data_IF_601152876162
#
_entry.id   IF_601152876162
#
_cell.length_a   1.000
_cell.length_b   1.000
_cell.length_c   1.000
_cell.angle_alpha   90.00
_cell.angle_beta   90.00
_cell.angle_gamma   90.00
#
_symmetry.space_group_name_H-M   'P 1'
#
loop_
_entity.id
_entity.type
_entity.pdbx_description
1 polymer ?
#
# COMPACT_ATOMS: atom_id res chain seq x y z
N UNK A 1 -14.51 30.92 -13.28
CA UNK A 1 -15.37 30.25 -14.00
C UNK A 1 -15.20 28.62 -14.28
N UNK A 2 -15.22 27.40 -13.73
CA UNK A 2 -14.82 26.36 -14.79
C UNK A 2 -16.11 26.36 -16.03
N UNK A 3 -15.32 26.23 -17.06
CA UNK A 3 -16.17 26.18 -18.51
C UNK A 3 -16.44 24.72 -18.39
N UNK A 4 -17.39 24.33 -19.22
CA UNK A 4 -17.92 22.80 -19.23
C UNK A 4 -17.25 22.05 -19.72
N UNK A 5 -16.39 22.42 -20.85
CA UNK A 5 -15.06 22.69 -21.64
C UNK A 5 -13.94 21.93 -20.64
N UNK A 6 -13.44 23.00 -19.58
CA UNK A 6 -12.68 22.39 -18.35
C UNK A 6 -13.27 21.30 -17.67
N UNK A 7 -14.21 21.05 -17.35
CA UNK A 7 -14.90 20.11 -16.95
C UNK A 7 -14.54 18.78 -16.88
N UNK A 8 -14.58 18.89 -18.39
CA UNK A 8 -15.01 17.41 -19.31
C UNK A 8 -13.06 16.88 -19.61
N UNK A 9 -12.26 18.12 -19.61
CA UNK A 9 -10.84 17.90 -19.21
C UNK A 9 -10.46 16.96 -18.15
N UNK A 10 -10.80 17.81 -17.04
CA UNK A 10 -10.51 16.95 -15.94
C UNK A 10 -11.36 15.33 -15.83
N UNK A 11 -12.11 15.01 -15.79
CA UNK A 11 -12.83 13.98 -15.94
C UNK A 11 -11.91 12.97 -16.98
N UNK A 12 -11.84 13.47 -18.37
CA UNK A 12 -10.93 12.78 -18.80
C UNK A 12 -9.21 12.20 -18.68
N UNK A 13 -9.03 13.40 -18.08
CA UNK A 13 -7.35 13.01 -17.29
C UNK A 13 -7.20 11.88 -16.28
N UNK A 14 -8.72 12.15 -15.27
CA UNK A 14 -8.75 11.56 -14.32
C UNK A 14 -9.01 9.92 -14.60
N UNK A 15 -9.78 9.63 -15.62
CA UNK A 15 -10.53 8.43 -16.52
C UNK A 15 -8.76 7.88 -17.12
N UNK A 16 -7.60 8.99 -17.71
CA UNK A 16 -6.71 8.08 -18.18
C UNK A 16 -5.39 7.71 -16.92
N UNK A 17 -6.06 8.24 -15.60
CA UNK A 17 -5.36 8.37 -14.31
C UNK A 17 -5.87 6.55 -13.63
N UNK A 18 -7.00 6.35 -13.99
CA UNK A 18 -7.58 5.40 -13.12
C UNK A 18 -7.23 4.13 -14.10
N UNK A 19 -7.01 4.18 -15.08
CA UNK A 19 -6.70 3.27 -16.04
C UNK A 19 -5.18 2.80 -16.14
N UNK A 20 -4.50 3.99 -15.87
CA UNK A 20 -3.05 4.01 -15.83
C UNK A 20 -2.65 2.58 -14.32
N UNK A 21 -3.28 4.15 -13.47
CA UNK A 21 -3.34 2.87 -11.72
C UNK A 21 -3.41 1.20 -11.97
N UNK A 22 -4.85 1.00 -12.84
CA UNK A 22 -5.19 -0.26 -13.08
C UNK A 22 -4.13 -0.82 -13.88
N UNK A 23 -3.83 -0.54 -14.92
CA UNK A 23 -2.27 -1.40 -15.72
C UNK A 23 -1.50 -1.56 -14.67
N UNK A 24 -0.98 -0.37 -14.22
CA UNK A 24 -0.04 -0.54 -13.53
C UNK A 24 -0.18 -1.68 -12.40
N UNK A 25 -1.28 -1.81 -11.53
CA UNK A 25 -1.66 -2.56 -10.78
C UNK A 25 -1.64 -4.05 -11.17
N UNK A 26 -2.16 -4.38 -12.64
CA UNK A 26 -2.26 -5.48 -13.36
C UNK A 26 -0.67 -5.89 -13.31
N UNK A 27 -0.16 -4.81 -13.83
CA UNK A 27 1.68 -5.43 -14.24
C UNK A 27 2.17 -5.41 -13.00
N UNK A 28 2.27 -5.03 -12.24
CA UNK A 28 3.31 -4.70 -11.12
C UNK A 28 2.67 -5.91 -9.62
N UNK A 29 0.89 -5.64 -9.36
CA UNK A 29 1.05 -6.71 -8.54
C UNK A 29 0.93 -8.61 -8.19
N UNK A 30 1.62 -8.99 -9.75
CA UNK A 30 2.26 -10.06 -9.45
C UNK A 30 3.61 -10.28 -9.19
N UNK A 31 4.64 -8.97 -9.47
CA UNK A 31 5.82 -9.25 -9.38
C UNK A 31 5.99 -8.72 -7.42
N UNK A 32 5.04 -7.94 -7.11
CA UNK A 32 4.86 -7.30 -5.80
C UNK A 32 4.81 -8.98 -5.10
N UNK A 33 3.79 -9.57 -5.43
CA UNK A 33 3.48 -10.90 -4.92
C UNK A 33 4.87 -11.74 -4.65
N UNK A 34 5.59 -11.92 -6.04
CA UNK A 34 6.37 -12.68 -6.10
C UNK A 34 7.87 -12.07 -4.94
N UNK A 35 7.79 -11.03 -5.32
CA UNK A 35 8.90 -10.15 -3.88
C UNK A 35 8.61 -10.30 -2.58
N UNK A 36 7.14 -10.34 -2.49
CA UNK A 36 6.69 -10.28 -0.71
C UNK A 36 7.05 -11.64 -0.66
N UNK A 37 6.76 -12.68 -1.34
CA UNK A 37 6.80 -14.22 -0.97
C UNK A 37 8.64 -14.01 -0.76
N UNK A 38 9.30 -13.73 -2.23
CA UNK A 38 10.88 -14.38 -1.80
C UNK A 38 11.52 -13.19 -0.46
N UNK A 39 11.08 -12.21 -0.16
CA UNK A 39 11.43 -11.53 1.51
C UNK A 39 11.20 -12.06 2.74
N UNK A 40 9.61 -12.96 2.46
CA UNK A 40 9.32 -13.41 3.70
C UNK A 40 10.63 -14.77 3.70
N UNK A 41 10.64 -15.52 2.30
CA UNK A 41 11.75 -16.94 2.44
C UNK A 41 12.71 -16.52 3.05
N UNK A 42 13.23 -15.51 2.34
CA UNK A 42 14.94 -15.03 2.77
C UNK A 42 14.74 -14.67 4.32
N UNK A 43 13.91 -14.17 4.59
CA UNK A 43 13.95 -13.48 6.19
C UNK A 43 13.88 -14.63 6.79
N UNK A 44 12.89 -15.63 7.06
CA UNK A 44 12.64 -17.09 7.66
C UNK A 44 13.99 -17.80 8.06
N UNK A 45 14.72 -17.87 6.44
CA UNK A 45 15.67 -18.69 6.18
C UNK A 45 17.19 -18.11 7.08
N UNK A 46 17.05 -16.64 6.87
CA UNK A 46 18.24 -16.03 7.81
C UNK A 46 18.26 -16.57 9.10
N UNK A 47 16.68 -15.93 9.37
CA UNK A 47 16.23 -15.84 10.92
C UNK A 47 16.57 -17.51 11.41
N UNK A 48 16.37 -18.71 10.99
CA UNK A 48 16.92 -19.72 11.14
C UNK A 48 18.28 -19.92 11.21
N UNK A 49 19.40 -19.45 10.27
CA UNK A 49 20.43 -19.64 10.18
C UNK A 49 21.35 -18.92 11.10
N UNK A 50 20.60 -17.46 11.64
CA UNK A 50 21.18 -16.76 12.80
C UNK A 50 21.00 -17.86 13.91
N UNK A 51 19.74 -18.31 14.38
CA UNK A 51 19.64 -18.62 15.52
C UNK A 51 19.69 -20.27 16.29
N UNK A 52 20.04 -20.84 15.09
CA UNK A 52 20.07 -22.05 15.14
C UNK A 52 21.40 -22.25 14.40
N UNK A 53 21.96 -22.20 13.47
CA UNK A 53 23.27 -22.76 12.69
C UNK A 53 24.91 -21.82 12.98
N UNK A 54 24.60 -20.64 13.66
CA UNK A 54 25.81 -19.93 13.89
C UNK A 54 26.42 -20.46 15.22
N UNK A 55 27.44 -21.35 14.68
CA UNK A 55 28.24 -21.80 16.01
C UNK A 55 29.36 -20.98 16.34
N UNK A 56 29.60 -19.74 15.47
CA UNK A 56 30.80 -18.97 15.55
C UNK A 56 30.54 -17.54 15.78
N UNK A 57 31.09 -16.78 16.74
CA UNK A 57 30.69 -15.22 16.54
C UNK A 57 30.57 -14.48 15.50
N UNK A 58 31.46 -14.73 14.41
CA UNK A 58 32.16 -14.56 13.08
C UNK A 58 31.05 -14.55 12.23
N UNK A 59 30.44 -16.37 12.86
CA UNK A 59 29.25 -16.57 11.52
C UNK A 59 28.10 -16.02 12.10
N UNK A 60 27.57 -15.81 13.34
CA UNK A 60 26.59 -14.97 14.29
C UNK A 60 26.47 -13.49 13.76
N UNK A 61 27.97 -12.82 13.63
CA UNK A 61 27.77 -11.33 12.96
C UNK A 61 27.29 -11.28 11.47
N UNK A 62 27.94 -12.06 10.57
CA UNK A 62 27.56 -12.20 9.56
C UNK A 62 26.18 -12.45 9.25
N UNK A 63 25.59 -13.30 9.77
CA UNK A 63 24.20 -14.12 9.81
C UNK A 63 23.21 -12.93 10.32
N UNK A 64 23.74 -11.90 11.48
CA UNK A 64 22.83 -10.45 11.47
C UNK A 64 22.56 -9.51 10.59
N UNK A 65 23.91 -9.69 10.11
CA UNK A 65 23.83 -8.65 9.23
C UNK A 65 23.17 -8.99 7.89
N UNK A 66 23.21 -10.50 7.69
CA UNK A 66 22.15 -10.95 6.31
C UNK A 66 20.69 -10.89 6.93
N UNK A 67 20.19 -11.14 7.74
CA UNK A 67 19.26 -10.89 8.55
C UNK A 67 18.57 -9.65 8.84
N UNK A 68 19.88 -8.21 8.87
CA UNK A 68 19.25 -6.91 8.86
C UNK A 68 19.42 -6.78 7.55
N UNK A 69 20.05 -7.05 6.76
CA UNK A 69 19.29 -6.67 5.31
C UNK A 69 17.99 -7.10 4.66
N UNK A 70 17.85 -8.73 4.95
CA UNK A 70 16.66 -9.07 5.17
C UNK A 70 15.40 -8.30 4.98
N UNK A 71 15.55 -7.75 6.64
CA UNK A 71 14.57 -6.97 7.34
C UNK A 71 14.65 -5.72 6.28
N UNK A 72 15.16 -5.03 6.39
CA UNK A 72 15.07 -3.68 5.29
C UNK A 72 14.65 -3.96 4.03
N UNK A 73 14.72 -5.01 3.13
CA UNK A 73 14.38 -5.17 1.99
C UNK A 73 12.99 -5.40 1.63
N UNK A 74 12.37 -6.11 3.01
CA UNK A 74 11.16 -6.27 3.24
C UNK A 74 10.26 -5.06 3.84
N UNK A 75 10.72 -4.43 4.80
CA UNK A 75 10.28 -3.58 5.25
C UNK A 75 10.49 -2.31 4.11
N UNK A 76 11.09 -1.97 3.42
CA UNK A 76 11.14 -1.17 2.49
C UNK A 76 10.04 -1.72 1.12
N UNK A 77 9.88 -3.00 1.15
CA UNK A 77 8.76 -3.22 0.25
C UNK A 77 7.06 -2.82 0.66
N UNK A 78 7.15 -3.33 1.55
CA UNK A 78 5.94 -3.21 2.16
C UNK A 78 5.39 -1.43 2.51
N UNK A 79 6.59 -1.02 2.89
CA UNK A 79 6.19 0.96 3.20
C UNK A 79 6.04 1.15 1.86
N UNK A 80 7.01 0.64 0.59
CA UNK A 80 6.85 1.54 -0.85
C UNK A 80 4.96 0.90 -1.48
N UNK A 81 4.84 -0.19 -1.56
CA UNK A 81 3.31 -0.60 -2.21
C UNK A 81 2.35 -0.25 -1.15
N UNK A 82 2.47 -0.13 0.30
CA UNK A 82 1.63 0.89 1.44
C UNK A 82 1.23 2.00 1.33
N UNK A 83 2.16 2.92 0.66
CA UNK A 83 2.00 4.25 0.47
C UNK A 83 1.15 4.54 -0.95
N UNK A 84 1.07 3.30 -1.91
CA UNK A 84 0.23 3.92 -2.95
C UNK A 84 -1.60 3.93 -2.74
N UNK A 85 -1.92 2.93 -2.09
CA UNK A 85 -3.34 2.89 -1.45
C UNK A 85 -3.56 4.31 -0.73
N UNK A 86 -2.24 4.78 0.53
CA UNK A 86 -2.74 5.25 1.33
C UNK A 86 -2.91 6.58 0.72
N UNK A 87 -1.79 6.97 -0.55
CA UNK A 87 -2.24 8.07 -1.52
C UNK A 87 -2.88 8.49 -1.90
N UNK A 88 -4.04 7.18 -2.32
CA UNK A 88 -5.07 7.73 -3.19
C UNK A 88 -6.12 7.59 -1.73
N UNK A 89 -6.31 7.26 -0.92
CA UNK A 89 -6.88 7.46 0.29
C UNK A 89 -7.15 9.16 0.87
N UNK A 90 -5.76 9.39 0.27
CA UNK A 90 -5.51 11.11 1.33
C UNK A 90 -6.07 11.84 0.03
N UNK A 91 -6.13 11.61 -1.22
CA UNK A 91 -6.86 12.22 -2.06
C UNK A 91 -8.26 12.25 -2.00
N UNK A 92 -8.65 10.95 -1.67
CA UNK A 92 -10.35 10.80 -1.36
C UNK A 92 -10.75 11.76 -0.12
N UNK A 93 -9.94 11.35 0.34
CA UNK A 93 -10.57 12.38 2.06
C UNK A 93 -10.45 14.09 1.71
N UNK A 94 -9.30 14.61 0.85
CA UNK A 94 -9.26 15.79 0.39
C UNK A 94 -10.51 16.03 -0.40
N UNK A 95 -10.89 15.48 -1.29
CA UNK A 95 -12.00 15.53 -2.46
C UNK A 95 -13.58 15.47 -1.20
N UNK A 96 -13.82 14.90 -0.50
CA UNK A 96 -14.57 14.38 0.93
C UNK A 96 -14.87 16.05 1.67
N UNK A 97 -13.95 16.50 1.95
CA UNK A 97 -13.64 17.67 2.69
C UNK A 97 -14.16 18.63 1.83
N UNK A 98 -13.48 18.94 0.55
CA UNK A 98 -14.02 19.99 -0.49
C UNK A 98 -15.59 19.50 -0.73
N UNK A 99 -15.92 18.48 -0.98
CA UNK A 99 -17.57 18.45 -0.71
C UNK A 99 -18.19 18.83 -0.03
N UNK A 100 -17.96 18.80 1.09
CA UNK A 100 -18.55 19.28 2.52
C UNK A 100 -18.22 20.66 2.60
N UNK A 101 -17.17 21.15 2.15
CA UNK A 101 -17.09 22.74 2.60
C UNK A 101 -17.80 23.13 1.52
N UNK A 102 -18.21 23.04 0.08
CA UNK A 102 -19.12 23.49 -0.87
C UNK A 102 -20.34 23.05 -0.93
N UNK A 103 -20.79 22.33 0.24
CA UNK A 103 -21.87 21.55 0.29
C UNK A 103 -22.62 23.04 1.87
N UNK A 104 -21.77 23.38 2.53
CA UNK A 104 -21.99 24.31 3.66
C UNK A 104 -22.16 25.63 3.11
N UNK A 105 -21.78 25.89 2.52
CA UNK A 105 -21.38 27.12 1.49
C UNK A 105 -22.93 27.79 1.47
N UNK A 106 -23.24 28.69 2.40
CA UNK A 106 -24.54 29.43 2.23
C UNK A 106 -24.85 30.51 0.97
N UNK A 107 -24.13 30.08 -0.05
CA UNK A 107 -24.70 31.04 -1.50
C UNK A 107 -25.24 29.95 -1.85
N UNK A 108 -26.26 31.08 -2.72
CA UNK A 108 -27.00 30.17 -3.91
C UNK A 108 -26.63 29.09 -5.15
N UNK A 109 -27.22 28.12 -5.02
CA UNK A 109 -27.04 26.97 -5.63
C UNK A 109 -27.13 27.12 -7.49
N UNK A 110 -25.85 27.83 -7.70
CA UNK A 110 -25.95 28.37 -9.47
C UNK A 110 -25.80 26.96 -9.59
N UNK A 111 -26.25 26.61 -11.24
CA UNK A 111 -26.52 25.48 -11.85
C UNK A 111 -24.72 25.13 -11.87
N UNK A 112 -24.13 26.13 -12.17
CA UNK A 112 -22.70 25.34 -12.05
C UNK A 112 -22.24 24.68 -10.89
N UNK A 113 -22.27 25.04 -9.44
CA UNK A 113 -22.32 24.83 -8.64
C UNK A 113 -23.23 23.16 -7.98
N UNK A 114 -23.74 22.81 -8.64
CA UNK A 114 -24.60 21.61 -8.46
C UNK A 114 -23.74 20.61 -9.05
N UNK A 115 -23.25 20.91 -10.64
CA UNK A 115 -22.83 19.89 -11.26
C UNK A 115 -21.52 20.02 -10.97
N UNK A 116 -20.65 21.07 -10.32
CA UNK A 116 -19.74 21.08 -9.41
C UNK A 116 -19.68 19.86 -7.99
N UNK A 117 -20.40 19.93 -7.50
CA UNK A 117 -21.11 19.25 -6.37
C UNK A 117 -21.43 17.50 -6.69
N UNK A 118 -21.85 17.57 -8.18
CA UNK A 118 -22.42 15.88 -8.40
C UNK A 118 -20.78 15.42 -9.08
N UNK A 119 -20.24 16.22 -9.21
CA UNK A 119 -18.76 15.71 -9.86
C UNK A 119 -17.99 15.29 -8.96
N UNK A 120 -17.90 16.04 -7.38
CA UNK A 120 -17.48 15.84 -6.16
C UNK A 120 -17.74 14.39 -5.74
N UNK A 121 -19.16 14.51 -5.77
CA UNK A 121 -20.12 12.90 -4.93
C UNK A 121 -19.40 12.10 -5.56
N UNK A 122 -19.29 12.00 -7.15
CA UNK A 122 -18.97 10.92 -7.90
C UNK A 122 -17.40 10.44 -7.95
N UNK A 123 -16.84 11.37 -7.32
CA UNK A 123 -15.69 10.76 -6.69
C UNK A 123 -15.05 10.23 -5.62
N UNK A 124 -16.48 10.32 -4.37
CA UNK A 124 -16.50 9.61 -2.85
C UNK A 124 -17.02 8.90 -3.36
N UNK A 125 -17.90 8.47 -4.32
CA UNK A 125 -18.64 7.42 -3.96
C UNK A 125 -17.96 5.96 -5.12
N UNK A 126 -17.05 6.37 -5.37
CA UNK A 126 -15.99 5.47 -6.38
C UNK A 126 -15.82 4.46 -5.20
N UNK A 127 -15.35 3.11 -5.46
CA UNK A 127 -14.83 2.26 -5.10
C UNK A 127 -13.53 2.51 -4.30
N UNK A 128 -12.63 2.27 -3.05
CA UNK A 128 -11.96 2.47 -2.75
C UNK A 128 -10.55 1.76 -3.59
N UNK A 129 -9.36 2.49 -4.17
CA UNK A 129 -8.12 1.73 -4.89
C UNK A 129 -7.61 1.19 -3.80
N UNK A 130 -7.03 -0.21 -3.95
CA UNK A 130 -6.43 -1.30 -3.26
C UNK A 130 -5.48 -1.49 -4.56
N UNK A 131 -4.19 -1.72 -3.83
CA UNK A 131 -2.55 -2.11 -4.38
C UNK A 131 -2.64 -3.32 -3.65
N UNK A 132 -2.69 -4.48 -4.72
CA UNK A 132 -2.91 -5.74 -4.08
C UNK A 132 -2.00 -6.69 -4.62
N UNK A 133 -1.19 -7.74 -3.90
CA UNK A 133 -0.41 -8.21 -4.26
C UNK A 133 -1.24 -9.53 -4.83
N UNK A 134 -1.13 -9.40 -6.35
CA UNK A 134 -2.18 -10.80 -7.23
C UNK A 134 -3.35 -10.80 -6.82
N UNK A 135 -4.26 -9.92 -6.42
CA UNK A 135 -5.75 -9.77 -5.74
C UNK A 135 -5.79 -10.40 -4.75
N UNK A 136 -4.52 -11.19 -3.73
CA UNK A 136 -4.54 -12.26 -3.02
C UNK A 136 -4.88 -11.44 -1.07
N UNK A 137 -3.55 -10.46 -1.33
CA UNK A 137 -3.10 -9.77 0.03
C UNK A 137 -3.03 -8.42 -0.44
N UNK A 138 -3.79 -7.74 0.28
CA UNK A 138 -3.42 -6.02 0.61
C UNK A 138 -2.32 -5.64 1.05
N UNK A 139 -1.60 -5.24 0.47
CA UNK A 139 -0.26 -4.92 1.07
C UNK A 139 -0.43 -3.26 2.67
N UNK A 140 -0.21 -4.19 3.39
CA UNK A 140 -0.33 -2.52 4.49
C UNK A 140 0.96 -2.44 5.55
N UNK A 141 1.36 -1.96 6.61
CA UNK A 141 1.81 -1.82 7.66
C UNK A 141 1.80 -2.98 8.48
N UNK A 142 0.87 -3.46 8.76
CA UNK A 142 0.35 -4.41 9.16
C UNK A 142 0.98 -5.68 8.96
N UNK A 143 1.31 -6.31 7.42
CA UNK A 143 1.98 -6.85 7.36
C UNK A 143 3.03 -7.13 7.90
N UNK A 144 4.25 -5.91 8.30
CA UNK A 144 5.47 -5.93 9.01
C UNK A 144 5.14 -6.72 10.46
N UNK A 145 4.21 -6.22 11.04
CA UNK A 145 3.94 -6.33 12.75
C UNK A 145 3.74 -8.01 12.88
N UNK A 146 2.49 -8.45 11.29
CA UNK A 146 2.35 -9.58 11.51
C UNK A 146 3.46 -10.78 11.08
N UNK A 147 4.65 -10.49 10.40
CA UNK A 147 5.76 -10.92 10.00
C UNK A 147 6.83 -11.07 11.67
N UNK A 148 7.15 -9.93 12.39
CA UNK A 148 7.90 -10.08 13.62
C UNK A 148 7.35 -10.82 14.09
N UNK A 149 5.30 -11.51 14.49
CA UNK A 149 4.74 -11.93 15.30
C UNK A 149 5.38 -13.41 15.08
N UNK A 150 4.92 -13.83 13.73
CA UNK A 150 5.57 -15.16 12.94
C UNK A 150 6.65 -15.59 13.62
N UNK A 151 8.19 -14.78 13.05
CA UNK A 151 9.23 -14.56 13.12
C UNK A 151 9.37 -14.75 14.76
N UNK A 152 8.81 -14.11 16.12
CA UNK A 152 8.83 -14.25 17.47
C UNK A 152 7.84 -16.05 17.76
N UNK A 153 6.67 -16.04 16.95
CA UNK A 153 6.20 -17.80 17.20
C UNK A 153 7.34 -18.84 17.02
N UNK A 154 7.84 -18.48 15.79
CA UNK A 154 8.45 -19.73 15.07
C UNK A 154 10.13 -20.09 15.87
N UNK A 155 10.40 -18.75 16.33
CA UNK A 155 11.47 -18.67 17.39
C UNK A 155 11.68 -19.57 18.84
N UNK A 156 10.23 -19.09 19.29
CA UNK A 156 9.73 -20.26 20.62
C UNK A 156 9.36 -21.32 20.23
N UNK A 157 8.47 -21.44 19.15
CA UNK A 157 8.39 -23.46 18.69
C UNK A 157 9.75 -24.23 18.21
N UNK A 158 10.75 -23.40 17.93
CA UNK A 158 12.10 -23.59 17.67
C UNK A 158 12.93 -24.23 18.60
N UNK A 159 13.08 -22.97 19.53
CA UNK A 159 13.61 -23.14 21.18
C UNK A 159 12.95 -24.42 21.37
N UNK A 160 11.50 -24.45 22.35
CA UNK A 160 10.86 -25.97 22.93
C UNK A 160 11.11 -26.83 21.89
N UNK A 161 11.45 -26.97 20.57
CA UNK A 161 11.77 -28.71 19.64
C UNK A 161 13.12 -28.66 20.30
N UNK A 162 14.02 -28.02 20.54
CA UNK A 162 15.29 -28.86 20.53
C UNK A 162 15.64 -29.41 22.03
#
# INVERSE_FOLDING_TARGET
MLNSRELLIYLEKRRKLKEFVKEFDNIFSGILFWLICHNLISLFTDFIVCFRFAESKVALFESLLVLGLSSFSLLGTVLFASRIPESFGEVKRKLRNLHQDALIETSPLTGNKLKYLALLKSFIDEEEFYFTAWGMINVDKSMILNTVGILITYGFLLATSS
#
